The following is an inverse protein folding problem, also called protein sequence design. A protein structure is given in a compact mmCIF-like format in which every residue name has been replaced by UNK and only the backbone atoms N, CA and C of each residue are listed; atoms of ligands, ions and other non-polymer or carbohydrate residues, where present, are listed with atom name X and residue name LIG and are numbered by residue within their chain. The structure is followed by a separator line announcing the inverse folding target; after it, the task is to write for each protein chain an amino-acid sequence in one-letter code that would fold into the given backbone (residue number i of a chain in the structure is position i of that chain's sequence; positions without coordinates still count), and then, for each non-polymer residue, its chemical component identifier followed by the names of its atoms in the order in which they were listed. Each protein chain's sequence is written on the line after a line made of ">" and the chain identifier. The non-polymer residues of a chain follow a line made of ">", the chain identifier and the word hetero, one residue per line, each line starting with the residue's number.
data_IF_500273098167
#
_entry.id   IF_500273098167
#
_cell.length_a   1.000
_cell.length_b   1.000
_cell.length_c   1.000
_cell.angle_alpha   90.00
_cell.angle_beta   90.00
_cell.angle_gamma   90.00
#
_symmetry.space_group_name_H-M   'P 1'
#
loop_
_entity.id
_entity.type
_entity.pdbx_description
1 polymer ?
#
# COMPACT_ATOMS: atom_id res chain seq x y z
N UNK A 1 13.20 -14.97 9.91
CA UNK A 1 12.04 -13.85 9.12
C UNK A 1 11.99 -15.82 8.53
N UNK A 2 10.68 -16.34 7.79
CA UNK A 2 10.33 -16.95 7.66
C UNK A 2 10.83 -16.89 6.26
N UNK A 3 11.68 -17.86 5.44
CA UNK A 3 12.37 -17.50 3.78
C UNK A 3 10.78 -17.88 3.11
N UNK A 4 9.51 -18.34 3.34
CA UNK A 4 8.54 -18.69 2.52
C UNK A 4 7.80 -17.40 2.52
N UNK A 5 7.72 -16.03 3.40
CA UNK A 5 6.67 -15.29 3.16
C UNK A 5 7.76 -14.04 2.52
N UNK A 6 6.92 -13.05 1.97
CA UNK A 6 7.61 -11.89 1.21
C UNK A 6 6.29 -11.10 2.02
N UNK A 7 6.97 -10.50 2.80
CA UNK A 7 5.65 -9.70 3.74
C UNK A 7 6.29 -7.94 3.71
N UNK A 8 6.86 -7.60 3.15
CA UNK A 8 7.18 -6.33 2.34
C UNK A 8 7.18 -6.03 1.21
N UNK A 9 7.42 -4.57 0.93
CA UNK A 9 7.12 -4.33 -0.74
C UNK A 9 8.81 -5.22 -1.20
N UNK A 10 9.99 -4.93 -0.67
CA UNK A 10 10.94 -5.62 -0.72
C UNK A 10 11.53 -6.98 -0.33
N UNK A 11 10.57 -7.86 0.00
CA UNK A 11 10.70 -8.92 0.83
C UNK A 11 11.01 -8.75 2.32
N UNK A 12 12.13 -7.91 2.81
CA UNK A 12 12.66 -7.55 4.03
C UNK A 12 12.51 -6.17 4.35
N UNK A 13 13.14 -5.56 5.37
CA UNK A 13 13.61 -4.01 5.85
C UNK A 13 14.71 -3.73 5.37
N UNK A 14 15.93 -4.25 4.49
CA UNK A 14 16.91 -4.06 3.67
C UNK A 14 16.78 -3.54 2.21
N UNK A 15 15.63 -3.66 2.02
CA UNK A 15 15.00 -2.90 0.31
C UNK A 15 15.75 -4.10 -0.40
N UNK A 16 15.97 -5.00 -0.44
CA UNK A 16 17.58 -5.92 -1.04
C UNK A 16 16.32 -6.53 -2.21
N UNK A 17 15.16 -6.91 -2.12
CA UNK A 17 14.24 -7.99 -2.98
C UNK A 17 15.03 -8.93 -3.20
N UNK A 18 15.60 -9.71 -2.63
CA UNK A 18 16.29 -10.98 -2.91
C UNK A 18 15.56 -11.89 -1.74
N UNK A 19 15.26 -12.94 -3.07
CA UNK A 19 14.71 -14.41 -1.74
C UNK A 19 15.88 -15.81 -1.66
N UNK A 20 15.74 -16.12 -0.43
CA UNK A 20 16.98 -17.12 -0.23
C UNK A 20 16.14 -18.53 -0.66
N UNK A 21 14.98 -18.96 -1.96
CA UNK A 21 14.04 -19.41 -2.44
C UNK A 21 14.89 -19.69 -3.31
N UNK A 22 15.45 -21.37 -3.53
CA UNK A 22 16.41 -21.84 -4.81
C UNK A 22 15.84 -22.78 -6.06
N UNK A 23 14.51 -22.81 -5.87
CA UNK A 23 13.57 -23.92 -6.53
C UNK A 23 14.16 -23.22 -8.28
N UNK A 24 14.12 -21.79 -8.56
CA UNK A 24 14.37 -21.41 -9.56
C UNK A 24 15.57 -20.64 -9.61
N UNK A 25 16.56 -21.26 -10.33
CA UNK A 25 18.39 -20.84 -10.87
C UNK A 25 18.41 -20.81 -12.26
N UNK A 26 19.84 -20.73 -12.37
CA UNK A 26 20.13 -20.40 -13.58
C UNK A 26 19.81 -21.41 -14.62
N UNK A 27 19.94 -22.90 -14.00
CA UNK A 27 19.93 -24.19 -14.60
C UNK A 27 18.87 -23.90 -15.14
N UNK A 28 17.57 -23.54 -14.61
CA UNK A 28 15.45 -24.00 -15.09
C UNK A 28 15.12 -22.60 -15.33
N UNK A 29 15.38 -21.79 -15.13
CA UNK A 29 14.79 -20.17 -14.99
C UNK A 29 14.37 -20.11 -16.88
N UNK A 30 15.13 -20.49 -17.62
CA UNK A 30 14.14 -20.52 -18.95
C UNK A 30 13.59 -21.20 -19.33
N UNK A 31 12.97 -22.32 -18.70
CA UNK A 31 12.12 -23.62 -18.92
C UNK A 31 10.70 -23.12 -17.76
N UNK A 32 10.49 -21.62 -17.15
CA UNK A 32 9.66 -21.24 -16.77
C UNK A 32 8.97 -21.32 -17.70
N UNK A 33 6.86 -21.63 -17.14
CA UNK A 33 5.92 -21.12 -18.00
C UNK A 33 4.94 -20.13 -16.92
N UNK A 34 4.24 -19.80 -17.52
CA UNK A 34 2.74 -19.12 -16.90
C UNK A 34 1.84 -20.61 -16.33
N UNK A 35 1.65 -20.17 -15.08
CA UNK A 35 1.56 -21.42 -13.98
C UNK A 35 -0.26 -20.91 -13.86
N UNK A 36 -0.44 -19.59 -14.19
CA UNK A 36 -1.97 -18.88 -13.90
C UNK A 36 -2.12 -17.17 -14.30
N UNK A 37 -2.98 -16.82 -14.64
CA UNK A 37 -2.96 -14.93 -14.50
C UNK A 37 -4.36 -15.11 -13.59
N UNK A 38 -4.16 -13.53 -13.11
CA UNK A 38 -5.26 -13.22 -12.56
C UNK A 38 -5.33 -11.84 -12.67
N UNK A 39 -6.85 -11.23 -13.20
CA UNK A 39 -6.97 -9.95 -13.79
C UNK A 39 -8.13 -9.19 -12.66
N UNK A 40 -7.43 -8.02 -12.03
CA UNK A 40 -7.74 -7.18 -11.03
C UNK A 40 -9.13 -6.45 -11.66
N UNK A 41 -9.25 -6.64 -12.69
CA UNK A 41 -10.71 -5.48 -13.93
C UNK A 41 -10.01 -4.46 -13.80
N UNK A 42 -8.96 -3.46 -13.68
CA UNK A 42 -8.63 -2.37 -13.77
C UNK A 42 -7.77 -1.91 -14.59
N UNK A 43 -8.14 -1.31 -15.55
CA UNK A 43 -7.33 -0.87 -16.86
C UNK A 43 -6.17 0.09 -16.92
N UNK A 44 -5.54 0.25 -15.36
CA UNK A 44 -4.51 1.60 -15.38
C UNK A 44 -3.24 0.83 -15.02
N UNK A 45 -2.40 1.69 -14.79
CA UNK A 45 -1.14 1.08 -14.43
C UNK A 45 -1.00 0.38 -13.21
N UNK A 46 -0.23 -0.69 -12.79
CA UNK A 46 -0.38 -1.73 -11.78
C UNK A 46 1.44 -1.35 -11.18
N UNK A 47 1.11 -0.87 -10.23
CA UNK A 47 2.86 -0.29 -9.47
C UNK A 47 3.16 -1.02 -8.52
N UNK A 48 2.29 -1.81 -7.59
CA UNK A 48 2.13 -2.20 -6.37
C UNK A 48 3.22 -3.95 -6.87
N UNK A 49 3.72 -4.02 -5.29
CA UNK A 49 4.11 -5.32 -5.09
C UNK A 49 3.22 -6.52 -4.41
N UNK A 50 2.64 -7.38 -4.93
CA UNK A 50 2.06 -8.74 -4.04
C UNK A 50 2.75 -8.95 -2.78
N UNK A 51 2.17 -8.82 -1.24
CA UNK A 51 2.41 -9.40 -0.70
C UNK A 51 2.57 -10.96 -0.76
N UNK A 52 3.10 -11.82 -0.05
CA UNK A 52 2.46 -12.89 0.05
C UNK A 52 3.04 -13.95 2.20
N UNK A 53 2.16 -13.74 2.53
CA UNK A 53 2.33 -14.41 4.16
C UNK A 53 1.24 -15.98 4.40
N UNK A 54 1.68 -16.63 4.32
CA UNK A 54 1.33 -18.41 5.07
C UNK A 54 0.34 -18.29 3.55
N UNK A 55 1.06 -18.70 2.71
CA UNK A 55 0.88 -19.26 1.21
C UNK A 55 -0.80 -18.77 0.68
N UNK A 56 -0.65 -17.09 1.17
CA UNK A 56 -2.07 -15.89 1.10
C UNK A 56 -1.17 -15.32 0.02
N UNK A 57 -1.72 -14.75 -0.92
CA UNK A 57 -1.03 -13.54 -1.60
C UNK A 57 -1.88 -12.65 -1.56
N UNK A 58 -1.78 -11.04 -0.89
CA UNK A 58 -2.23 -9.76 -0.97
C UNK A 58 -2.03 -9.30 -2.13
N UNK A 59 -2.41 -8.62 -2.97
CA UNK A 59 -2.58 -7.66 -3.53
C UNK A 59 -3.64 -6.41 -4.47
N UNK A 60 -3.62 -5.76 -4.40
CA UNK A 60 -4.17 -4.43 -4.89
C UNK A 60 -4.68 -3.86 -6.43
N UNK A 61 -5.42 -3.21 -6.42
CA UNK A 61 -5.51 -2.06 -7.72
C UNK A 61 -5.06 -1.21 -7.90
N UNK A 62 -4.66 -0.37 -8.98
CA UNK A 62 -5.05 0.98 -8.65
C UNK A 62 -6.40 1.57 -8.39
N UNK A 63 -6.50 3.36 -8.54
CA UNK A 63 -7.68 3.67 -8.20
C UNK A 63 -8.88 2.45 -8.22
N UNK A 64 -10.24 2.31 -8.30
CA UNK A 64 -10.65 2.74 -6.93
C UNK A 64 -9.82 1.72 -5.67
N UNK A 65 -8.46 1.31 -5.67
CA UNK A 65 -7.49 0.37 -5.07
C UNK A 65 -8.39 -0.89 -4.06
N UNK A 66 -8.92 -1.33 -4.87
CA UNK A 66 -9.36 -2.94 -4.88
C UNK A 66 -8.54 -3.40 -3.59
N UNK A 67 -8.72 -4.47 -2.81
CA UNK A 67 -7.87 -5.26 -2.66
C UNK A 67 -8.57 -6.78 -2.61
N UNK A 68 -7.34 -8.01 -2.57
CA UNK A 68 -7.73 -9.04 -3.26
C UNK A 68 -6.71 -9.91 -1.78
N UNK A 69 -7.76 -11.15 -1.80
CA UNK A 69 -6.48 -12.35 -0.81
C UNK A 69 -6.91 -13.45 -1.75
N UNK A 70 -6.01 -13.92 -2.37
CA UNK A 70 -5.59 -14.71 -3.45
C UNK A 70 -5.03 -16.34 -2.53
N UNK A 71 -5.64 -17.51 -2.09
CA UNK A 71 -4.85 -18.76 -1.75
C UNK A 71 -4.16 -19.05 -2.83
N UNK A 72 -2.41 -19.09 -2.32
CA UNK A 72 -1.78 -19.60 -3.33
C UNK A 72 -1.57 -20.78 -4.38
N UNK A 73 -1.77 -22.02 -3.46
CA UNK A 73 -2.19 -23.50 -3.34
C UNK A 73 -3.46 -23.56 -4.77
N UNK A 74 -4.70 -23.27 -4.38
CA UNK A 74 -5.81 -23.45 -4.84
C UNK A 74 -6.64 -22.03 -5.92
N UNK A 75 -5.64 -21.25 -5.94
CA UNK A 75 -5.68 -19.92 -7.20
C UNK A 75 -7.59 -19.54 -6.90
N UNK A 76 -7.67 -19.37 -5.76
CA UNK A 76 -9.00 -18.81 -5.16
C UNK A 76 -8.85 -17.49 -4.87
N UNK A 77 -9.88 -16.87 -4.52
CA UNK A 77 -10.30 -15.52 -4.46
C UNK A 77 -10.50 -15.52 -2.53
N UNK A 78 -9.88 -15.58 -1.85
CA UNK A 78 -10.43 -15.87 -0.48
C UNK A 78 -11.66 -15.08 -0.22
N UNK A 79 -10.99 -13.25 -0.23
CA UNK A 79 -11.87 -12.71 -0.24
C UNK A 79 -11.52 -11.26 -1.21
N UNK A 80 -12.12 -10.24 -1.23
CA UNK A 80 -12.12 -9.02 -1.87
C UNK A 80 -12.96 -7.82 -1.25
N UNK A 81 -11.93 -6.90 -0.96
CA UNK A 81 -12.45 -5.63 -0.47
C UNK A 81 -12.56 -4.47 -1.97
N UNK A 82 -14.02 -3.85 -2.00
CA UNK A 82 -14.01 -2.91 -2.41
C UNK A 82 -14.39 -1.57 -2.44
N UNK A 83 -13.45 -0.89 -2.09
CA UNK A 83 -14.00 0.40 -1.72
C UNK A 83 -14.95 1.45 -2.51
N UNK A 84 -15.76 2.32 -1.89
CA UNK A 84 -16.64 3.14 -2.88
C UNK A 84 -15.75 4.77 -2.25
N UNK A 85 -14.85 4.60 -3.60
CA UNK A 85 -14.47 6.19 -3.19
C UNK A 85 -15.16 7.36 -4.85
N UNK A 86 -15.01 8.92 -4.43
CA UNK A 86 -15.66 9.60 -5.31
C UNK A 86 -14.23 9.62 -6.37
N UNK A 87 -14.57 9.34 -7.58
CA UNK A 87 -14.28 9.38 -8.89
C UNK A 87 -13.37 11.24 -8.74
N UNK A 88 -13.73 11.73 -8.58
CA UNK A 88 -13.49 13.31 -8.47
C UNK A 88 -12.42 13.65 -7.75
N UNK A 89 -11.37 12.70 -7.32
CA UNK A 89 -10.08 12.51 -6.80
C UNK A 89 -8.97 12.01 -7.96
N UNK A 90 -9.60 11.30 -8.72
CA UNK A 90 -8.95 10.59 -10.18
C UNK A 90 -7.98 12.39 -10.82
N UNK A 91 -8.48 13.49 -11.28
CA UNK A 91 -7.77 14.50 -11.88
C UNK A 91 -6.83 15.39 -10.88
N UNK A 92 -6.64 14.71 -9.54
CA UNK A 92 -5.86 15.54 -8.52
C UNK A 92 -4.40 14.06 -8.26
N UNK A 93 -4.79 13.53 -8.75
CA UNK A 93 -3.58 12.13 -8.97
C UNK A 93 -2.63 12.42 -9.65
N UNK A 94 -1.14 12.13 -9.60
CA UNK A 94 -0.05 12.37 -10.54
C UNK A 94 -0.27 11.41 -10.76
N UNK A 95 0.75 11.37 -11.97
CA UNK A 95 0.87 10.09 -13.06
C UNK A 95 0.33 8.62 -12.74
N UNK A 96 -1.23 8.69 -13.38
CA UNK A 96 -1.93 7.89 -13.26
C UNK A 96 -2.41 7.78 -12.05
N UNK A 97 -3.30 6.95 -11.52
CA UNK A 97 -4.05 6.72 -10.78
C UNK A 97 -3.42 5.25 -9.82
N UNK A 98 -2.10 5.55 -9.36
CA UNK A 98 -1.73 4.25 -9.14
C UNK A 98 -1.22 4.19 -7.58
N UNK A 99 -1.15 3.07 -7.42
CA UNK A 99 -1.24 2.64 -5.47
C UNK A 99 0.37 1.91 -5.65
N UNK A 100 1.19 2.33 -4.83
CA UNK A 100 2.27 1.34 -4.44
C UNK A 100 2.11 0.26 -3.29
N UNK A 101 1.34 -0.08 -3.06
CA UNK A 101 1.33 -1.29 -1.97
C UNK A 101 0.41 -0.82 -0.81
N UNK A 102 0.62 -2.36 -0.51
CA UNK A 102 0.28 -2.69 1.18
C UNK A 102 1.32 -2.77 1.81
N UNK A 103 0.98 -2.78 3.27
CA UNK A 103 1.60 -3.20 4.26
C UNK A 103 0.85 -4.16 5.14
N UNK A 104 1.59 -5.16 5.87
CA UNK A 104 1.20 -6.39 6.75
C UNK A 104 1.64 -6.54 8.20
N UNK A 105 1.01 -6.66 9.16
CA UNK A 105 1.40 -6.63 10.53
C UNK A 105 -0.07 -7.64 11.32
N UNK A 106 0.30 -8.48 12.21
CA UNK A 106 -0.28 -8.78 13.38
C UNK A 106 -1.69 -9.11 12.53
N UNK A 107 -2.06 -9.88 11.54
CA UNK A 107 -3.21 -9.79 11.09
C UNK A 107 -4.10 -9.28 10.35
N UNK A 108 -3.26 -8.06 10.15
CA UNK A 108 -3.79 -6.73 9.14
C UNK A 108 -3.22 -6.75 7.99
N UNK A 109 -4.19 -6.43 7.25
CA UNK A 109 -3.66 -5.41 5.79
C UNK A 109 -4.00 -4.07 5.41
N UNK A 110 -3.19 -3.44 5.34
CA UNK A 110 -3.09 -1.77 5.75
C UNK A 110 -2.89 -1.01 3.98
N UNK A 111 -3.78 -0.16 3.60
CA UNK A 111 -3.94 0.32 2.42
C UNK A 111 -4.45 2.27 2.64
N UNK A 112 -2.97 2.80 2.00
CA UNK A 112 -3.53 4.08 1.82
C UNK A 112 -4.31 4.10 0.30
N UNK A 113 -5.51 4.78 0.84
CA UNK A 113 -6.69 4.88 -0.72
C UNK A 113 -6.19 6.29 -0.94
N UNK A 114 -6.35 6.56 -2.98
CA UNK A 114 -6.40 7.88 -3.52
C UNK A 114 -7.08 8.78 -2.72
N UNK A 115 -8.25 8.42 -2.01
CA UNK A 115 -9.15 9.62 -1.37
C UNK A 115 -8.53 9.95 0.32
N UNK A 116 -7.31 9.47 0.53
CA UNK A 116 -6.42 10.04 1.62
C UNK A 116 -7.02 9.11 2.94
N UNK A 117 -7.81 8.53 2.37
CA UNK A 117 -8.49 7.04 3.76
C UNK A 117 -7.35 5.91 3.78
N UNK A 118 -6.58 5.91 4.96
CA UNK A 118 -5.69 5.19 5.27
C UNK A 118 -6.53 3.85 6.02
N UNK A 119 -6.80 3.12 5.71
CA UNK A 119 -7.57 1.61 6.20
C UNK A 119 -6.54 0.63 6.78
N UNK A 120 -7.18 -0.39 7.83
CA UNK A 120 -6.85 -1.33 8.51
C UNK A 120 -7.99 -2.19 7.58
N UNK A 121 -7.75 -3.88 7.05
CA UNK A 121 -8.38 -4.76 6.91
C UNK A 121 -8.01 -5.69 7.66
N UNK A 122 -8.77 -6.64 8.41
CA UNK A 122 -8.08 -8.19 8.64
C UNK A 122 -8.03 -9.18 7.79
N UNK A 123 -6.91 -9.61 7.70
CA UNK A 123 -6.25 -10.17 6.68
C UNK A 123 -6.65 -11.47 6.45
N UNK A 124 -7.99 -12.42 7.07
CA UNK A 124 -8.31 -13.45 7.25
C UNK A 124 -9.66 -13.33 6.53
N UNK A 125 -10.13 -11.87 6.71
CA UNK A 125 -12.03 -12.05 6.30
C UNK A 125 -11.69 -10.91 5.54
N UNK A 126 -10.91 -9.62 5.33
CA UNK A 126 -11.08 -8.84 4.58
C UNK A 126 -12.25 -7.18 4.82
N UNK A 127 -12.35 -7.88 5.86
CA UNK A 127 -13.34 -6.53 6.78
C UNK A 127 -12.62 -5.47 6.98
N UNK A 128 -13.11 -4.25 6.94
CA UNK A 128 -12.69 -3.25 7.50
C UNK A 128 -13.04 -3.25 8.91
N UNK A 129 -11.52 -2.71 9.88
CA UNK A 129 -11.34 -2.98 10.97
C UNK A 129 -11.24 -1.18 11.56
N UNK A 130 -10.52 -0.79 10.82
CA UNK A 130 -10.97 1.18 11.09
C UNK A 130 -10.15 1.52 9.44
N UNK A 131 -11.02 2.96 9.58
CA UNK A 131 -10.37 3.50 8.39
C UNK A 131 -10.29 5.12 9.39
N UNK A 132 -9.00 6.37 8.97
CA UNK A 132 -9.04 7.47 8.88
C UNK A 132 -8.20 8.39 8.22
N UNK A 133 -8.74 9.51 8.24
CA UNK A 133 -8.52 10.73 6.85
C UNK A 133 -7.23 10.95 7.30
N UNK A 134 -6.23 11.02 6.59
CA UNK A 134 -4.50 10.90 6.38
C UNK A 134 -4.26 12.55 5.56
N UNK A 135 -5.62 12.92 4.68
CA UNK A 135 -5.49 14.33 4.10
C UNK A 135 -6.29 14.93 3.51
N UNK A 136 -7.03 16.12 3.21
CA UNK A 136 -8.41 16.14 2.10
C UNK A 136 -8.06 16.49 0.79
N UNK A 137 -8.75 15.65 -0.14
CA UNK A 137 -8.60 15.37 -1.19
C UNK A 137 -8.82 16.76 -1.94
N UNK A 138 -9.76 17.21 -1.54
CA UNK A 138 -10.46 18.80 -2.35
C UNK A 138 -8.81 19.49 -1.83
N UNK A 139 -8.25 19.81 -1.23
CA UNK A 139 -7.22 20.30 -1.29
C UNK A 139 -5.93 20.15 -1.63
N UNK A 140 -6.22 18.95 -2.61
CA UNK A 140 -5.02 18.37 -3.20
C UNK A 140 -4.26 17.19 -2.51
N UNK A 141 -4.43 16.79 -1.33
CA UNK A 141 -3.88 15.81 -0.47
C UNK A 141 -4.64 14.19 -0.62
N UNK A 142 -3.84 14.09 -1.75
CA UNK A 142 -4.09 12.67 -2.12
C UNK A 142 -3.19 11.57 -1.88
N UNK A 143 -3.19 10.33 -1.96
CA UNK A 143 -2.27 9.33 -1.57
C UNK A 143 -1.87 8.01 -3.14
N UNK A 144 -1.06 7.83 -3.32
CA UNK A 144 -0.44 6.95 -4.07
C UNK A 144 0.81 5.87 -3.39
N UNK A 145 1.13 5.94 -1.92
CA UNK A 145 2.10 5.36 -1.80
C UNK A 145 1.48 4.60 -0.75
N UNK A 146 2.54 2.92 -0.65
CA UNK A 146 2.30 2.01 0.10
C UNK A 146 2.74 2.58 1.45
N UNK A 147 1.53 2.42 2.81
CA UNK A 147 2.10 2.48 4.12
C UNK A 147 3.41 1.67 4.42
N UNK A 148 3.86 1.72 5.68
CA UNK A 148 4.86 0.88 5.88
C UNK A 148 4.38 0.29 7.57
N UNK A 149 4.76 -0.06 7.90
CA UNK A 149 4.80 -1.17 9.75
C UNK A 149 6.03 -0.72 10.23
N UNK A 150 6.13 0.08 11.20
CA UNK A 150 7.05 -0.40 12.71
C UNK A 150 6.65 -0.26 14.09
N UNK A 151 7.00 -1.64 14.67
CA UNK A 151 6.07 -1.71 15.87
C UNK A 151 5.05 -1.69 15.93
N UNK A 152 4.30 -0.78 16.78
CA UNK A 152 2.66 -1.01 16.90
C UNK A 152 2.16 0.40 16.16
N UNK A 153 2.85 0.91 15.22
CA UNK A 153 2.73 2.03 14.48
C UNK A 153 2.69 1.66 13.25
N UNK A 154 1.69 2.20 12.28
CA UNK A 154 1.47 2.14 10.36
C UNK A 154 1.78 3.78 10.34
N UNK A 155 2.98 3.79 9.49
CA UNK A 155 3.41 5.18 8.80
C UNK A 155 2.87 4.95 7.38
N UNK A 156 2.82 6.51 7.77
CA UNK A 156 2.20 7.14 5.40
C UNK A 156 2.55 8.27 5.69
N UNK A 157 2.84 8.93 4.07
CA UNK A 157 3.24 9.92 3.41
C UNK A 157 1.61 10.60 3.12
N UNK A 158 1.71 12.19 2.67
CA UNK A 158 0.83 12.75 1.88
C UNK A 158 1.44 13.02 0.60
N UNK A 159 0.49 13.02 -0.57
CA UNK A 159 1.08 13.29 -2.21
C UNK A 159 0.62 14.52 -2.24
N UNK A 160 0.54 15.47 -3.40
CA UNK A 160 0.22 16.81 -3.63
C UNK A 160 1.13 18.23 -4.11
N UNK A 161 1.91 17.54 -3.42
CA UNK A 161 3.44 18.89 -3.19
C UNK A 161 3.14 19.91 -4.42
N UNK A 162 2.47 19.44 -5.60
CA UNK A 162 2.25 20.36 -6.93
C UNK A 162 0.86 21.12 -6.68
N UNK A 163 0.14 20.73 -6.16
CA UNK A 163 -1.29 21.59 -5.50
C UNK A 163 -0.82 22.77 -4.37
N UNK A 164 0.37 22.81 -3.79
CA UNK A 164 0.39 23.41 -2.23
C UNK A 164 0.49 22.62 -1.10
N UNK A 165 -0.09 21.40 -0.76
CA UNK A 165 0.16 20.40 0.30
C UNK A 165 1.28 20.93 0.69
N UNK A 166 1.35 20.75 1.91
CA UNK A 166 2.77 20.44 2.67
C UNK A 166 2.82 19.47 2.81
N UNK A 167 4.17 18.41 2.88
CA UNK A 167 4.44 17.61 2.85
C UNK A 167 4.68 17.10 4.15
N UNK A 168 4.36 15.62 4.59
CA UNK A 168 4.00 14.97 5.65
C UNK A 168 4.78 13.90 6.10
N UNK A 169 4.86 13.54 6.93
CA UNK A 169 5.03 11.85 7.65
C UNK A 169 3.60 11.79 9.31
N UNK A 170 3.38 10.95 8.79
CA UNK A 170 2.00 10.49 10.16
C UNK A 170 2.08 9.14 10.44
N UNK A 171 2.14 8.66 11.64
CA UNK A 171 2.13 7.62 12.20
C UNK A 171 0.73 6.85 12.94
N UNK A 172 -0.42 6.06 12.82
CA UNK A 172 -1.31 5.58 13.52
C UNK A 172 -0.84 4.43 14.55
N UNK A 173 -1.57 4.55 15.46
CA UNK A 173 -1.55 3.28 16.41
C UNK A 173 -2.16 1.84 15.10
N UNK A 174 -1.35 0.67 15.18
CA UNK A 174 -2.08 -0.06 14.34
C UNK A 174 -3.21 -0.85 14.55
N UNK A 175 -3.92 -0.79 16.22
CA UNK A 175 -4.97 -1.23 16.27
C UNK A 175 -6.45 -0.58 16.11
N UNK A 176 -5.78 0.89 16.53
CA UNK A 176 -7.19 2.06 16.48
C UNK A 176 -7.24 2.94 15.43
N UNK A 177 -6.33 2.82 14.48
CA UNK A 177 -5.76 4.20 13.62
C UNK A 177 -5.60 5.29 14.43
N UNK A 178 -5.46 5.33 15.49
CA UNK A 178 -5.30 6.83 15.90
C UNK A 178 -4.44 7.45 15.75
N UNK A 179 -3.77 8.82 15.33
CA UNK A 179 -2.98 9.28 14.92
C UNK A 179 -2.04 9.63 16.09
N UNK A 180 -0.73 9.16 16.38
CA UNK A 180 0.42 8.99 17.41
C UNK A 180 1.14 10.31 17.41
N UNK A 181 1.68 10.69 15.68
CA UNK A 181 2.28 11.71 15.36
C UNK A 181 2.27 12.19 14.04
N UNK A 182 2.71 13.29 14.05
CA UNK A 182 2.88 13.65 12.13
C UNK A 182 3.85 14.84 12.32
N UNK A 183 4.46 14.85 11.35
CA UNK A 183 5.52 15.65 11.38
C UNK A 183 5.84 16.01 9.67
N UNK A 184 5.79 17.63 9.52
CA UNK A 184 6.22 17.96 8.44
C UNK A 184 7.88 18.15 7.41
N UNK A 185 7.65 18.14 6.54
CA UNK A 185 9.01 17.69 5.50
C UNK A 185 9.91 18.69 5.37
N UNK A 186 9.26 20.28 5.84
CA UNK A 186 9.23 21.97 5.57
C UNK A 186 9.26 22.57 6.96
N UNK A 187 9.48 23.43 7.14
CA UNK A 187 9.42 24.49 8.44
C UNK A 187 7.84 25.13 7.95
N UNK A 188 7.63 25.83 9.03
CA UNK A 188 6.27 27.20 8.47
C UNK A 188 7.37 28.26 7.59
N UNK A 189 6.85 29.17 7.02
CA UNK A 189 7.35 29.88 6.05
C UNK A 189 8.57 30.75 6.80
N UNK A 190 8.03 31.35 7.70
CA UNK A 190 9.48 31.69 8.69
C UNK A 190 10.15 30.81 9.35
N UNK A 191 10.86 29.80 8.88
CA UNK A 191 11.89 29.15 9.38
C UNK A 191 12.44 28.84 7.57
N UNK A 192 11.64 28.48 6.57
CA UNK A 192 12.10 28.42 5.65
C UNK A 192 13.20 29.78 4.99
N UNK A 193 14.87 29.45 5.09
CA UNK A 193 15.45 30.87 4.71
C UNK A 193 14.88 31.36 3.11
N UNK A 194 13.91 31.66 2.81
CA UNK A 194 13.64 32.16 1.59
C UNK A 194 13.22 33.12 1.77
N UNK A 195 13.91 34.21 0.87
CA UNK A 195 13.50 35.58 0.63
C UNK A 195 12.86 35.65 -0.34
N UNK A 196 11.34 36.15 0.29
CA UNK A 196 9.88 36.55 -0.18
C UNK A 196 10.47 37.16 -1.71
#
# INVERSE_FOLDING_TARGET
>A
ANSKNWATQAGDMFNQRYSKLNQINKGNVGKMQVAWTFSTGVLRGHEGSPLVIDGKMFLHSPFPNKVFAIDLDTQKILWKYEPKQDPAVIPQMCCDTVNRGLAYAEGKVFLQQADSNLIALDAKTGKLIWSVKNGDPKLGAVNTNAPHVFKDKVITGISGGEWGVRGFLAAYDINTGKQAWKGYSVGPDAEMLIDP
#
